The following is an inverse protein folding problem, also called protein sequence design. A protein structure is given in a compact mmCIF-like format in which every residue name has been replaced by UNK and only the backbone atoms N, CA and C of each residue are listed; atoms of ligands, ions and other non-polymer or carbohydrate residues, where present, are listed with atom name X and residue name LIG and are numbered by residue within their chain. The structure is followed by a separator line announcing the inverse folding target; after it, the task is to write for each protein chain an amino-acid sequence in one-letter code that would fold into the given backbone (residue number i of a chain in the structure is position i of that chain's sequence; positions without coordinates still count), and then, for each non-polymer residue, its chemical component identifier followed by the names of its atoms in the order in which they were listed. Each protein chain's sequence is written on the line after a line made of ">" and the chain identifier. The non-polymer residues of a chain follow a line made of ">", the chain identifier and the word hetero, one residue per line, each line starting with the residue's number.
data_IF_209276511014
#
_entry.id   IF_209276511014
#
_cell.length_a   1.000
_cell.length_b   1.000
_cell.length_c   1.000
_cell.angle_alpha   90.00
_cell.angle_beta   90.00
_cell.angle_gamma   90.00
#
_symmetry.space_group_name_H-M   'P 1'
#
loop_
_entity.id
_entity.type
_entity.pdbx_description
1 polymer ?
#
# COMPACT_ATOMS: atom_id res chain seq x y z
N UNK A 1 -15.08 -8.16 22.49
CA UNK A 1 -13.94 -7.75 23.45
C UNK A 1 -14.03 -8.16 24.72
N UNK A 2 -13.23 -8.60 25.24
CA UNK A 2 -13.18 -8.79 26.85
C UNK A 2 -13.31 -8.33 28.11
N UNK A 3 -14.71 -7.90 28.77
CA UNK A 3 -14.49 -6.72 29.43
C UNK A 3 -13.75 -6.96 30.55
N UNK A 4 -12.23 -6.11 30.31
CA UNK A 4 -11.39 -6.38 31.68
C UNK A 4 -12.04 -5.46 32.63
N UNK A 5 -12.38 -6.03 33.94
CA UNK A 5 -12.73 -5.13 35.24
C UNK A 5 -11.35 -4.39 35.55
N UNK A 6 -10.96 -3.47 35.61
CA UNK A 6 -9.73 -2.63 36.03
C UNK A 6 -10.63 -2.41 37.57
N UNK A 7 -9.64 -2.59 38.48
CA UNK A 7 -9.74 -2.20 40.11
C UNK A 7 -9.19 -0.41 39.52
N UNK A 8 -11.01 0.05 40.39
CA UNK A 8 -11.01 1.42 40.28
C UNK A 8 -11.16 2.31 41.80
N UNK A 9 -11.25 3.22 42.59
CA UNK A 9 -11.72 3.77 43.81
C UNK A 9 -13.39 3.36 44.08
N UNK A 10 -13.86 2.92 43.12
CA UNK A 10 -15.13 2.07 42.90
C UNK A 10 -15.40 0.76 43.15
N UNK A 11 -14.36 0.22 43.38
CA UNK A 11 -14.05 -1.42 43.36
C UNK A 11 -15.15 -2.04 44.97
N UNK A 12 -15.56 -2.95 44.98
CA UNK A 12 -16.48 -3.22 46.58
C UNK A 12 -16.08 -4.67 46.53
N UNK A 13 -15.35 -4.90 47.74
CA UNK A 13 -14.78 -3.88 48.37
C UNK A 13 -13.67 -2.97 47.83
N UNK A 14 -13.89 -1.79 48.46
CA UNK A 14 -12.25 -0.88 48.12
C UNK A 14 -11.17 -1.56 48.27
N UNK A 15 -10.32 -1.19 47.00
CA UNK A 15 -8.61 -1.74 46.92
C UNK A 15 -7.83 -0.77 47.77
N UNK A 16 -7.77 -1.30 49.05
CA UNK A 16 -6.70 -0.69 49.93
C UNK A 16 -5.25 -0.07 48.55
N UNK A 17 -4.86 0.81 49.66
CA UNK A 17 -3.45 1.71 48.57
C UNK A 17 -2.50 0.38 48.53
N UNK A 18 -1.76 -0.33 49.08
CA UNK A 18 -0.63 -1.31 48.74
C UNK A 18 -1.64 -2.18 48.03
N UNK A 19 -3.00 -2.83 47.68
CA UNK A 19 -3.03 -3.51 47.02
C UNK A 19 -3.22 -3.07 45.86
N UNK A 20 -3.85 -2.41 45.72
CA UNK A 20 -3.72 -1.69 44.45
C UNK A 20 -2.43 -1.27 43.82
N UNK A 21 -1.11 -0.98 44.27
CA UNK A 21 0.40 -0.92 44.02
C UNK A 21 0.47 -2.04 43.83
N UNK A 22 0.47 -3.60 44.13
CA UNK A 22 0.94 -4.92 44.03
C UNK A 22 0.21 -5.49 42.73
N UNK A 23 -1.79 -4.59 42.57
CA UNK A 23 -1.95 -5.41 41.64
C UNK A 23 -1.59 -4.03 40.34
N UNK A 24 -1.03 -3.15 40.15
CA UNK A 24 -0.19 -2.07 39.11
C UNK A 24 1.01 -2.52 38.23
N UNK A 25 2.04 -2.89 39.41
CA UNK A 25 3.10 -3.65 39.50
C UNK A 25 3.29 -5.15 38.32
N UNK A 26 1.80 -5.81 39.39
CA UNK A 26 2.11 -7.34 38.48
C UNK A 26 1.22 -6.41 36.77
N UNK A 27 0.49 -5.53 36.52
CA UNK A 27 0.10 -5.61 35.57
C UNK A 27 1.30 -4.92 34.19
N UNK A 28 2.18 -4.07 35.27
CA UNK A 28 3.25 -3.47 34.63
C UNK A 28 4.29 -4.53 34.25
N UNK A 29 4.52 -5.64 35.39
CA UNK A 29 5.03 -7.01 34.78
C UNK A 29 4.64 -7.38 33.82
N UNK A 30 3.47 -8.33 33.43
CA UNK A 30 3.05 -8.22 32.44
C UNK A 30 2.94 -7.74 30.99
N UNK A 31 3.07 -6.75 31.33
CA UNK A 31 3.45 -5.34 29.76
C UNK A 31 4.54 -5.91 29.64
N UNK A 32 5.91 -5.39 30.71
CA UNK A 32 7.56 -5.94 30.29
C UNK A 32 7.41 -7.61 29.65
N UNK A 33 6.29 -8.41 29.79
CA UNK A 33 6.54 -9.85 29.73
C UNK A 33 6.47 -9.46 28.05
N UNK A 34 5.23 -8.97 28.15
CA UNK A 34 4.45 -8.54 26.45
C UNK A 34 5.29 -7.80 25.54
N UNK A 35 5.96 -6.59 26.02
CA UNK A 35 6.70 -6.02 25.49
C UNK A 35 7.97 -5.95 24.70
N UNK A 36 8.83 -6.06 23.63
CA UNK A 36 10.11 -6.03 23.01
C UNK A 36 10.89 -4.91 23.58
N UNK A 37 11.94 -5.81 24.35
CA UNK A 37 12.57 -4.63 25.35
C UNK A 37 13.99 -4.10 24.16
N UNK A 38 14.69 -3.32 24.77
CA UNK A 38 15.90 -3.24 24.07
C UNK A 38 17.00 -2.79 24.96
N UNK A 39 18.39 -3.53 24.72
CA UNK A 39 19.04 -3.47 25.77
C UNK A 39 20.06 -2.11 25.66
N UNK A 40 20.31 -2.67 26.81
CA UNK A 40 21.57 -1.15 27.21
C UNK A 40 22.39 -1.22 27.19
N UNK A 41 23.25 -2.56 26.91
CA UNK A 41 24.40 -3.25 26.71
C UNK A 41 24.50 -4.58 25.77
N UNK A 42 25.15 -5.29 24.88
CA UNK A 42 25.55 -6.39 24.50
C UNK A 42 27.00 -6.81 24.48
N UNK A 43 27.69 -7.86 25.84
CA UNK A 43 28.93 -8.31 24.85
C UNK A 43 28.61 -9.78 24.99
N UNK A 44 30.21 -9.77 23.96
CA UNK A 44 30.23 -11.14 23.94
C UNK A 44 31.18 -12.08 23.92
N UNK A 45 31.46 -13.26 24.50
CA UNK A 45 32.38 -13.98 24.52
C UNK A 45 32.83 -15.47 23.22
N UNK A 46 33.34 -15.12 22.05
CA UNK A 46 32.95 -16.17 21.32
C UNK A 46 31.45 -15.76 20.46
N UNK A 47 30.92 -17.28 20.47
CA UNK A 47 29.15 -16.86 20.17
C UNK A 47 28.49 -17.28 21.23
N UNK A 48 28.96 -16.59 22.47
CA UNK A 48 27.97 -16.47 23.78
C UNK A 48 27.66 -14.86 23.91
N UNK A 49 26.37 -14.57 23.56
CA UNK A 49 26.41 -13.47 24.13
C UNK A 49 25.19 -13.49 25.01
N UNK A 50 25.69 -11.59 25.65
CA UNK A 50 25.16 -11.53 27.10
C UNK A 50 24.47 -10.48 26.72
N UNK A 51 23.04 -9.97 27.33
CA UNK A 51 22.50 -8.65 26.99
C UNK A 51 21.90 -8.00 28.42
N UNK A 52 21.73 -6.96 28.51
CA UNK A 52 21.56 -6.28 29.64
C UNK A 52 20.88 -5.40 29.36
N UNK A 53 19.57 -5.31 30.68
CA UNK A 53 18.12 -4.95 30.11
C UNK A 53 17.95 -3.93 31.08
N UNK A 54 17.28 -3.29 30.64
CA UNK A 54 16.37 -2.26 31.82
C UNK A 54 15.11 -1.98 31.96
N UNK A 55 13.89 -2.39 32.86
CA UNK A 55 14.33 -2.71 34.24
C UNK A 55 15.02 -3.96 33.87
N UNK A 56 16.02 -3.96 35.36
CA UNK A 56 16.68 -5.81 35.53
C UNK A 56 15.63 -6.40 35.80
N UNK A 57 15.58 -7.74 34.92
CA UNK A 57 14.74 -8.75 35.45
C UNK A 57 15.25 -9.29 37.04
N UNK A 58 14.29 -9.85 37.73
CA UNK A 58 14.80 -10.46 38.94
C UNK A 58 14.29 -11.62 38.76
N UNK A 59 14.29 -12.19 37.95
CA UNK A 59 13.80 -13.76 37.49
C UNK A 59 14.18 -14.46 35.95
N UNK A 60 14.58 -15.34 35.84
CA UNK A 60 14.83 -15.94 34.60
C UNK A 60 13.90 -15.63 33.39
N UNK A 61 14.06 -15.21 32.02
CA UNK A 61 13.08 -14.95 30.81
C UNK A 61 11.87 -16.11 30.76
N UNK A 62 10.79 -15.50 30.18
CA UNK A 62 9.68 -16.34 30.51
C UNK A 62 9.39 -16.27 28.67
N UNK A 63 8.77 -17.65 28.04
CA UNK A 63 7.62 -17.96 27.34
C UNK A 63 7.15 -16.36 26.49
N UNK A 64 7.43 -16.46 25.21
CA UNK A 64 6.99 -15.08 24.92
C UNK A 64 7.83 -13.64 24.67
N UNK A 65 9.12 -13.47 25.96
CA UNK A 65 9.52 -12.25 25.87
C UNK A 65 10.50 -12.13 24.52
N UNK A 66 10.48 -10.86 24.47
CA UNK A 66 11.20 -10.60 23.12
C UNK A 66 12.31 -9.10 23.36
N UNK A 67 13.31 -9.30 22.29
CA UNK A 67 14.50 -8.97 22.78
C UNK A 67 15.20 -7.72 21.62
N UNK A 68 15.08 -6.61 21.34
CA UNK A 68 15.73 -6.39 19.72
C UNK A 68 16.92 -5.61 20.25
N UNK A 69 17.92 -6.72 19.32
CA UNK A 69 19.59 -6.92 19.62
C UNK A 69 20.04 -6.36 18.74
N UNK A 70 21.41 -5.98 18.56
CA UNK A 70 22.25 -5.41 17.99
C UNK A 70 23.94 -6.49 18.36
N UNK A 71 24.10 -7.14 17.79
CA UNK A 71 25.65 -7.82 18.05
C UNK A 71 26.75 -7.07 18.26
N UNK A 72 27.18 -6.92 18.92
CA UNK A 72 28.44 -6.67 18.78
C UNK A 72 29.58 -6.78 18.34
N UNK A 73 29.66 -8.21 17.88
CA UNK A 73 30.79 -9.37 16.91
C UNK A 73 29.91 -9.89 16.40
N UNK A 74 30.30 -10.62 15.26
CA UNK A 74 29.76 -10.96 14.57
C UNK A 74 29.38 -12.67 14.39
N UNK A 75 28.76 -13.46 14.80
CA UNK A 75 28.54 -14.77 14.87
C UNK A 75 29.93 -15.91 13.91
N UNK A 76 30.59 -16.61 14.41
CA UNK A 76 31.32 -17.49 13.64
C UNK A 76 30.70 -19.30 13.86
N UNK A 77 29.81 -19.25 13.83
CA UNK A 77 29.07 -20.98 14.41
C UNK A 77 27.70 -20.21 15.09
N UNK A 78 27.36 -21.76 15.72
CA UNK A 78 26.28 -21.80 16.47
C UNK A 78 26.58 -20.92 17.41
N UNK A 79 25.20 -20.19 18.59
CA UNK A 79 25.37 -19.00 19.25
C UNK A 79 24.41 -19.61 20.33
N UNK A 80 24.81 -18.38 21.31
CA UNK A 80 24.37 -18.70 22.78
C UNK A 80 23.86 -16.96 23.26
N UNK A 81 22.69 -17.45 23.93
CA UNK A 81 21.79 -15.89 24.39
C UNK A 81 21.53 -16.00 25.79
N UNK A 82 22.03 -15.25 26.96
CA UNK A 82 21.79 -15.32 28.10
C UNK A 82 21.14 -13.82 28.15
N UNK A 83 19.72 -13.21 29.41
CA UNK A 83 19.95 -11.81 29.51
C UNK A 83 19.96 -11.77 30.82
N UNK A 84 21.20 -10.82 31.24
CA UNK A 84 22.34 -10.91 32.26
C UNK A 84 22.97 -11.61 32.74
N UNK A 85 24.15 -11.09 33.34
CA UNK A 85 24.77 -12.69 33.64
C UNK A 85 24.37 -13.57 35.10
N UNK A 86 23.36 -13.51 35.43
CA UNK A 86 22.67 -14.31 36.52
C UNK A 86 21.67 -15.64 35.87
N UNK A 87 21.36 -15.37 33.69
CA UNK A 87 20.90 -16.46 33.78
C UNK A 87 21.38 -17.17 33.17
N UNK A 88 20.62 -18.49 32.87
CA UNK A 88 21.56 -19.36 32.13
C UNK A 88 21.80 -18.73 30.56
N UNK A 89 22.68 -19.30 29.73
CA UNK A 89 22.52 -19.58 28.65
C UNK A 89 21.68 -20.14 27.96
N UNK A 90 20.88 -20.01 26.67
CA UNK A 90 20.03 -20.64 25.99
C UNK A 90 20.16 -20.21 24.87
N UNK A 91 19.93 -21.54 23.88
CA UNK A 91 20.54 -21.29 22.54
C UNK A 91 19.72 -20.30 21.59
N UNK A 92 20.89 -19.69 20.73
CA UNK A 92 20.22 -18.93 19.71
C UNK A 92 20.12 -19.32 17.94
N UNK A 93 18.68 -19.53 17.83
CA UNK A 93 18.63 -19.97 16.65
C UNK A 93 18.23 -19.06 15.97
N UNK A 94 17.83 -19.93 14.40
CA UNK A 94 17.13 -18.90 13.57
C UNK A 94 15.59 -19.14 13.79
N UNK A 95 14.77 -18.97 12.81
CA UNK A 95 12.93 -19.08 13.04
C UNK A 95 12.39 -20.64 12.96
N UNK A 96 13.12 -21.10 12.12
CA UNK A 96 12.61 -22.28 12.23
C UNK A 96 13.29 -23.51 13.26
N UNK A 97 14.05 -23.18 14.26
CA UNK A 97 14.62 -23.70 15.41
C UNK A 97 16.14 -24.25 14.75
N UNK A 98 16.40 -23.84 13.73
CA UNK A 98 17.87 -24.67 13.57
C UNK A 98 18.99 -23.50 13.66
N UNK A 99 20.19 -24.52 13.92
CA UNK A 99 21.22 -23.98 14.73
C UNK A 99 21.72 -22.46 13.84
N UNK A 100 22.50 -21.10 14.11
CA UNK A 100 22.94 -20.31 13.54
C UNK A 100 24.42 -20.84 12.74
N UNK A 101 24.34 -20.78 11.76
CA UNK A 101 25.64 -20.66 10.99
C UNK A 101 26.21 -19.41 10.81
N UNK A 102 28.04 -19.46 10.39
CA UNK A 102 29.11 -18.54 10.66
C UNK A 102 28.38 -17.12 9.83
N UNK A 103 28.11 -15.68 10.51
CA UNK A 103 27.43 -14.69 9.53
C UNK A 103 26.02 -14.49 9.69
N UNK A 104 24.69 -15.48 10.46
CA UNK A 104 23.93 -14.92 10.51
C UNK A 104 23.23 -14.21 11.61
N UNK A 105 24.13 -13.89 12.62
CA UNK A 105 24.38 -13.10 13.60
C UNK A 105 25.34 -11.57 13.30
N UNK A 106 25.11 -11.10 12.16
CA UNK A 106 26.01 -9.93 12.08
C UNK A 106 26.29 -8.93 13.15
N UNK A 107 27.24 -8.37 13.02
CA UNK A 107 27.15 -6.29 13.38
C UNK A 107 26.43 -5.80 12.89
N UNK A 108 26.17 -4.62 12.84
CA UNK A 108 25.23 -3.51 11.95
C UNK A 108 23.80 -3.70 11.98
N UNK A 109 23.98 -5.33 12.10
CA UNK A 109 22.19 -5.16 11.90
C UNK A 109 21.10 -5.54 13.01
N UNK A 110 19.82 -5.08 13.23
CA UNK A 110 18.98 -5.26 14.15
C UNK A 110 18.12 -6.61 14.07
N UNK A 111 18.29 -7.06 15.15
CA UNK A 111 17.26 -8.16 15.08
C UNK A 111 16.20 -8.72 16.42
N UNK A 112 14.89 -8.81 16.23
CA UNK A 112 13.96 -9.06 16.85
C UNK A 112 13.85 -10.62 17.41
N UNK A 113 14.44 -10.85 18.54
CA UNK A 113 14.65 -12.21 18.92
C UNK A 113 13.81 -12.49 20.36
N UNK A 114 12.83 -13.64 20.42
CA UNK A 114 11.92 -14.14 20.84
C UNK A 114 12.52 -15.38 21.42
N UNK A 115 12.02 -15.43 23.32
CA UNK A 115 11.99 -16.40 23.55
C UNK A 115 11.24 -17.25 24.13
N UNK A 116 11.29 -18.89 23.11
CA UNK A 116 10.56 -19.64 23.12
C UNK A 116 10.15 -21.37 24.59
N UNK A 117 10.74 -20.62 25.44
CA UNK A 117 10.63 -21.68 26.76
C UNK A 117 11.78 -22.85 26.48
N UNK A 118 12.82 -22.21 25.86
CA UNK A 118 14.11 -23.55 25.96
C UNK A 118 15.35 -22.74 24.87
N UNK A 119 14.67 -22.04 24.21
CA UNK A 119 15.51 -21.25 23.18
C UNK A 119 14.98 -19.81 22.91
N UNK A 120 16.26 -19.32 22.38
CA UNK A 120 15.90 -17.87 21.71
C UNK A 120 15.84 -17.85 19.79
N UNK A 121 14.70 -17.89 19.40
CA UNK A 121 14.42 -17.72 17.45
C UNK A 121 14.63 -15.97 17.22
N UNK A 122 15.74 -16.22 16.33
CA UNK A 122 15.44 -15.01 15.36
C UNK A 122 13.91 -14.34 14.74
N UNK A 123 13.42 -13.82 15.02
CA UNK A 123 12.02 -13.54 14.32
C UNK A 123 12.18 -12.74 12.94
N UNK A 124 12.94 -11.60 12.84
CA UNK A 124 13.42 -10.76 11.83
C UNK A 124 15.12 -11.13 11.07
N UNK A 125 14.70 -11.49 10.37
CA UNK A 125 16.12 -11.12 9.17
C UNK A 125 15.75 -10.64 8.60
N UNK A 126 16.68 -9.56 8.78
CA UNK A 126 16.57 -8.33 7.48
C UNK A 126 17.20 -8.50 6.35
N UNK A 127 18.45 -9.42 6.75
CA UNK A 127 19.69 -9.61 5.36
C UNK A 127 20.01 -11.29 5.50
N UNK A 128 19.35 -11.83 5.21
CA UNK A 128 20.08 -13.83 4.75
C UNK A 128 19.41 -14.37 3.63
N UNK A 129 20.36 -14.18 2.54
CA UNK A 129 20.67 -15.09 1.46
C UNK A 129 20.12 -16.32 1.30
N UNK A 130 19.86 -17.26 2.94
CA UNK A 130 19.55 -18.10 3.18
C UNK A 130 18.23 -18.39 4.06
N UNK A 131 17.33 -18.08 2.98
CA UNK A 131 15.71 -17.92 3.34
C UNK A 131 15.54 -18.88 5.19
N UNK A 132 14.76 -18.87 5.86
CA UNK A 132 14.20 -19.19 7.06
C UNK A 132 13.54 -18.56 7.75
N UNK A 133 13.50 -17.06 7.75
CA UNK A 133 12.66 -16.42 8.17
C UNK A 133 11.33 -15.93 7.33
N UNK A 134 10.14 -15.97 7.91
CA UNK A 134 8.90 -15.68 6.70
C UNK A 134 9.25 -14.91 6.11
N UNK A 135 9.59 -15.15 4.83
CA UNK A 135 10.16 -14.47 4.06
C UNK A 135 9.48 -13.34 3.62
N UNK A 136 9.54 -12.47 4.18
CA UNK A 136 8.96 -10.68 3.80
C UNK A 136 9.16 -10.45 2.18
N UNK A 137 9.49 -11.01 1.47
CA UNK A 137 9.70 -10.82 -0.17
C UNK A 137 8.51 -9.65 -0.33
N UNK A 138 9.69 -8.51 -0.63
CA UNK A 138 8.47 -7.75 -1.32
C UNK A 138 9.10 -6.61 -2.66
N UNK A 139 9.08 -6.56 -3.55
CA UNK A 139 9.56 -5.79 -4.53
C UNK A 139 8.57 -5.03 -5.18
N UNK A 140 9.01 -3.78 -5.24
CA UNK A 140 8.21 -2.75 -6.03
C UNK A 140 9.14 -2.24 -7.20
N UNK A 141 7.94 -1.88 -8.80
CA UNK A 141 8.31 -1.40 -9.88
C UNK A 141 7.52 -0.10 -10.12
N UNK A 142 8.58 0.83 -10.03
CA UNK A 142 7.82 1.93 -10.27
C UNK A 142 8.28 2.70 -12.02
N UNK A 143 8.32 1.34 -12.31
CA UNK A 143 9.69 1.39 -13.99
C UNK A 143 9.28 -0.29 -14.67
N UNK A 144 9.04 -0.11 -15.51
CA UNK A 144 9.05 -1.90 -16.20
C UNK A 144 10.07 -2.56 -16.08
N UNK A 145 9.92 -3.70 -16.02
CA UNK A 145 11.07 -4.70 -15.92
C UNK A 145 10.53 -5.73 -15.87
N UNK A 146 11.50 -7.18 -15.05
CA UNK A 146 11.51 -8.06 -14.87
C UNK A 146 11.48 -8.77 -13.58
N UNK A 147 10.29 -9.49 -12.93
CA UNK A 147 10.28 -10.17 -11.75
C UNK A 147 11.21 -11.63 -11.71
N UNK A 148 11.82 -11.66 -10.83
CA UNK A 148 12.50 -13.26 -11.11
C UNK A 148 12.42 -13.89 -9.78
N UNK A 149 11.94 -15.05 -10.17
CA UNK A 149 11.19 -15.84 -8.44
C UNK A 149 12.48 -16.50 -8.06
N UNK A 150 12.26 -15.49 -6.68
CA UNK A 150 13.45 -16.12 -5.61
C UNK A 150 13.22 -17.68 -5.20
N UNK A 151 14.89 -17.93 -5.48
CA UNK A 151 14.97 -19.27 -5.89
C UNK A 151 15.05 -20.23 -4.35
N UNK A 152 14.29 -19.54 -3.70
CA UNK A 152 14.21 -20.32 -2.08
C UNK A 152 12.66 -19.73 -2.01
N UNK A 153 11.65 -19.46 -2.78
CA UNK A 153 10.49 -18.99 -2.18
C UNK A 153 9.64 -20.87 -2.49
N UNK A 154 9.11 -20.91 -0.99
CA UNK A 154 8.34 -22.35 -1.22
C UNK A 154 7.09 -22.27 -2.12
N UNK A 155 7.22 -23.43 -2.88
CA UNK A 155 6.31 -23.34 -3.86
C UNK A 155 4.54 -23.09 -3.64
N UNK A 156 4.52 -23.57 -2.70
CA UNK A 156 3.07 -23.05 -1.51
C UNK A 156 3.07 -21.40 -0.86
N UNK A 157 4.16 -20.92 -0.96
CA UNK A 157 4.19 -19.20 -1.20
C UNK A 157 3.41 -18.62 -1.78
N UNK A 158 2.14 -18.31 -0.56
CA UNK A 158 0.99 -16.81 -1.51
C UNK A 158 1.45 -15.79 -1.68
N UNK A 159 1.41 -15.50 -3.16
CA UNK A 159 2.31 -14.37 -3.61
C UNK A 159 0.89 -12.84 -3.33
N UNK A 160 0.83 -11.91 -2.77
CA UNK A 160 0.10 -11.05 -3.12
C UNK A 160 0.70 -9.60 -4.15
N UNK A 161 -0.29 -9.93 -5.97
CA UNK A 161 0.09 -8.87 -6.50
C UNK A 161 -0.58 -7.94 -6.84
N UNK A 162 -0.54 -6.71 -6.40
CA UNK A 162 -0.95 -5.46 -6.85
C UNK A 162 -0.49 -4.53 -7.61
N UNK A 163 -1.56 -4.24 -8.77
CA UNK A 163 -1.07 -3.04 -9.98
C UNK A 163 -1.94 -2.17 -9.83
N UNK A 164 -1.93 -0.71 -10.60
CA UNK A 164 -2.28 0.09 -10.75
C UNK A 164 -1.69 0.64 -11.82
N UNK A 165 -2.94 0.98 -13.14
CA UNK A 165 -2.83 1.65 -14.29
C UNK A 165 -1.94 3.13 -14.45
N UNK A 166 -1.34 3.54 -14.90
CA UNK A 166 -1.42 5.04 -15.42
C UNK A 166 -2.20 5.72 -15.28
N UNK A 167 -2.14 7.55 -14.75
CA UNK A 167 -3.23 8.13 -14.88
C UNK A 167 -3.33 8.87 -16.02
N UNK A 168 -4.64 9.09 -16.75
CA UNK A 168 -4.86 10.12 -18.12
C UNK A 168 -4.33 11.53 -18.05
N UNK A 169 -3.97 12.03 -19.40
CA UNK A 169 -3.31 13.18 -18.75
C UNK A 169 -4.77 14.28 -18.90
N UNK A 170 -4.73 15.47 -18.75
CA UNK A 170 -5.45 16.54 -19.09
C UNK A 170 -5.48 17.41 -20.36
N UNK A 171 -6.60 18.20 -20.72
CA UNK A 171 -6.40 18.96 -21.94
C UNK A 171 -5.79 20.37 -21.84
N UNK A 172 -5.04 20.93 -22.52
CA UNK A 172 -4.05 22.56 -22.74
C UNK A 172 -4.56 23.45 -23.12
N UNK A 173 -6.08 23.32 -24.16
CA UNK A 173 -6.23 24.07 -24.97
C UNK A 173 -7.25 25.54 -24.11
N UNK A 174 -7.00 26.36 -24.93
CA UNK A 174 -6.96 28.20 -24.58
C UNK A 174 -8.32 28.18 -23.65
N UNK A 175 -9.55 27.60 -23.85
CA UNK A 175 -10.67 28.43 -23.38
C UNK A 175 -11.50 26.90 -22.82
N UNK A 176 -11.32 25.80 -22.68
CA UNK A 176 -12.24 24.58 -21.78
C UNK A 176 -11.36 24.40 -21.76
N UNK A 177 -10.83 23.30 -20.45
CA UNK A 177 -10.06 22.33 -20.12
C UNK A 177 -10.47 21.22 -19.00
N UNK A 178 -10.85 19.85 -19.70
CA UNK A 178 -10.90 18.81 -18.97
C UNK A 178 -9.99 18.00 -18.27
N UNK A 179 -10.40 17.57 -16.88
CA UNK A 179 -8.87 16.78 -16.52
C UNK A 179 -9.21 15.05 -16.93
N UNK A 180 -7.55 14.52 -16.98
CA UNK A 180 -7.91 13.29 -17.10
C UNK A 180 -8.66 12.53 -15.82
N UNK A 181 -8.32 11.57 -16.44
CA UNK A 181 -9.31 10.12 -15.53
C UNK A 181 -7.69 9.21 -14.39
N UNK A 182 -8.15 8.64 -13.39
CA UNK A 182 -7.46 8.04 -12.61
C UNK A 182 -7.25 6.79 -13.26
N UNK A 183 -5.83 5.84 -12.88
CA UNK A 183 -5.95 4.71 -13.38
C UNK A 183 -6.62 3.74 -12.32
N UNK A 184 -6.92 2.41 -12.84
CA UNK A 184 -7.29 1.64 -11.99
C UNK A 184 -6.70 0.88 -10.74
N UNK A 185 -6.66 -0.13 -9.39
CA UNK A 185 -6.42 -0.60 -9.02
C UNK A 185 -6.74 -2.17 -9.43
N UNK A 186 -5.83 -3.09 -9.37
CA UNK A 186 -6.24 -4.39 -9.57
C UNK A 186 -5.31 -5.09 -8.54
N UNK A 187 -5.56 -6.37 -7.98
CA UNK A 187 -4.85 -7.13 -7.46
C UNK A 187 -5.10 -8.72 -7.28
N UNK A 188 -4.16 -9.75 -7.22
CA UNK A 188 -4.51 -11.18 -7.32
C UNK A 188 -3.74 -12.26 -6.10
N UNK A 189 -3.96 -12.97 -5.64
CA UNK A 189 -3.30 -14.12 -4.61
C UNK A 189 -3.26 -15.22 -5.21
N UNK A 190 -1.68 -15.53 -5.86
CA UNK A 190 -0.81 -16.61 -6.55
C UNK A 190 -0.31 -17.14 -6.17
N UNK A 191 -0.63 -18.70 -6.22
CA UNK A 191 0.60 -19.50 -5.36
C UNK A 191 1.91 -19.26 -6.12
N UNK A 192 2.81 -19.41 -5.47
CA UNK A 192 4.59 -19.25 -6.69
C UNK A 192 4.76 -20.84 -7.29
N UNK A 193 3.75 -22.02 -7.23
CA UNK A 193 3.99 -22.91 -8.22
C UNK A 193 3.55 -22.43 -9.49
N UNK A 194 2.30 -21.63 -9.30
CA UNK A 194 1.68 -21.22 -10.44
C UNK A 194 1.89 -20.22 -11.74
N UNK A 195 3.27 -19.40 -10.74
CA UNK A 195 4.19 -18.09 -11.31
C UNK A 195 5.06 -19.09 -11.91
N UNK A 196 5.79 -18.52 -13.58
CA UNK A 196 7.07 -18.61 -14.09
C UNK A 196 7.94 -18.28 -13.21
N UNK A 197 9.40 -18.81 -13.42
CA UNK A 197 10.19 -18.38 -12.87
C UNK A 197 11.12 -16.93 -13.13
N UNK A 198 10.40 -16.28 -14.37
CA UNK A 198 10.73 -14.86 -15.06
C UNK A 198 9.47 -14.69 -15.34
N UNK A 199 8.53 -13.47 -14.99
CA UNK A 199 7.76 -12.76 -15.47
C UNK A 199 7.75 -11.15 -15.67
N UNK A 200 7.34 -11.24 -16.51
CA UNK A 200 7.37 -9.49 -17.29
C UNK A 200 6.87 -8.71 -16.50
N UNK A 201 7.36 -7.58 -15.99
CA UNK A 201 6.24 -6.34 -15.41
C UNK A 201 6.11 -5.47 -16.15
N UNK A 202 5.10 -5.04 -16.63
CA UNK A 202 5.19 -3.63 -17.21
C UNK A 202 3.88 -2.68 -16.18
N UNK A 203 5.11 -1.38 -15.93
CA UNK A 203 4.49 0.10 -15.07
C UNK A 203 4.07 0.88 -16.95
N UNK A 204 2.73 0.96 -16.58
CA UNK A 204 2.00 2.30 -17.64
C UNK A 204 2.40 3.41 -17.52
N UNK A 205 2.58 3.86 -17.96
CA UNK A 205 3.04 5.33 -18.18
C UNK A 205 1.85 6.25 -18.10
N UNK A 206 2.00 6.96 -17.45
CA UNK A 206 1.04 8.42 -17.30
C UNK A 206 0.62 9.38 -18.79
N UNK A 207 -0.72 9.70 -19.16
CA UNK A 207 -0.91 9.75 -20.43
C UNK A 207 -0.09 12.18 -20.05
N UNK A 208 0.20 11.93 -21.07
CA UNK A 208 0.78 13.51 -21.15
C UNK A 208 -0.46 14.12 -21.58
N UNK A 209 0.13 15.68 -20.95
CA UNK A 209 -0.95 16.87 -21.31
C UNK A 209 -1.13 16.99 -22.77
N UNK A 210 -2.29 17.22 -23.31
CA UNK A 210 -1.84 17.71 -24.92
C UNK A 210 -2.85 18.74 -25.05
N UNK A 211 -2.66 19.05 -25.92
CA UNK A 211 -3.46 21.04 -26.87
C UNK A 211 -4.76 20.34 -26.38
N UNK A 212 -5.82 19.63 -27.89
CA UNK A 212 -6.96 19.47 -27.72
C UNK A 212 -7.47 18.35 -26.95
N UNK A 213 -6.58 17.68 -26.92
CA UNK A 213 -6.98 16.24 -25.97
C UNK A 213 -5.74 15.55 -25.29
N UNK A 214 -5.84 15.37 -24.34
CA UNK A 214 -4.60 14.82 -23.78
C UNK A 214 -4.27 13.45 -23.82
N UNK A 215 -3.71 12.39 -23.31
CA UNK A 215 -3.17 11.32 -23.72
C UNK A 215 -3.42 10.49 -22.65
N UNK A 216 -4.19 9.25 -22.89
CA UNK A 216 -4.96 8.15 -22.26
C UNK A 216 -3.98 7.52 -21.25
N UNK A 217 -3.91 6.94 -20.10
CA UNK A 217 -2.65 6.56 -19.53
C UNK A 217 -2.69 5.21 -19.64
N UNK A 218 -1.45 4.09 -19.71
CA UNK A 218 -0.78 3.50 -19.89
C UNK A 218 -1.80 2.04 -18.93
N UNK A 219 -1.45 0.68 -19.55
CA UNK A 219 -2.08 -0.02 -18.65
C UNK A 219 -0.71 -0.85 -17.53
N UNK A 220 -0.76 -0.86 -16.68
CA UNK A 220 0.28 -1.98 -15.88
C UNK A 220 -0.50 -3.09 -16.33
N UNK A 221 0.62 -4.29 -15.72
CA UNK A 221 0.83 -5.72 -15.38
C UNK A 221 1.93 -6.69 -14.60
N UNK A 222 1.72 -7.43 -14.41
CA UNK A 222 2.24 -8.46 -14.20
C UNK A 222 2.21 -9.93 -14.87
N UNK A 223 2.86 -9.87 -15.95
CA UNK A 223 2.71 -10.79 -17.15
C UNK A 223 0.89 -10.96 -17.35
N UNK A 224 0.99 -12.14 -17.70
CA UNK A 224 -0.82 -12.45 -17.89
C UNK A 224 -1.37 -12.35 -16.69
N UNK A 225 -1.04 -12.78 -15.31
CA UNK A 225 -1.79 -13.43 -14.15
C UNK A 225 -2.57 -11.47 -13.63
N UNK A 226 -2.08 -10.40 -13.75
CA UNK A 226 -3.10 -9.59 -13.30
C UNK A 226 -2.84 -8.62 -14.24
N UNK A 227 -3.74 -7.25 -14.39
CA UNK A 227 -3.78 -6.33 -15.43
C UNK A 227 -4.68 -4.97 -14.28
N UNK A 228 -4.04 -3.76 -14.38
CA UNK A 228 -4.68 -2.99 -14.25
C UNK A 228 -4.92 -1.95 -15.00
N UNK A 229 -6.01 -1.14 -15.73
CA UNK A 229 -6.25 -0.51 -16.82
C UNK A 229 -5.96 1.02 -16.20
N UNK A 230 -5.50 1.79 -17.64
CA UNK A 230 -5.51 3.47 -17.38
C UNK A 230 -6.39 4.00 -17.61
N UNK A 231 -6.05 5.04 -17.20
CA UNK A 231 -7.60 6.30 -17.62
C UNK A 231 -7.55 6.82 -18.13
N UNK A 232 -8.96 7.31 -19.12
CA UNK A 232 -8.71 8.11 -20.10
C UNK A 232 -8.51 9.66 -20.10
N UNK A 233 -8.40 10.32 -21.70
CA UNK A 233 -7.66 11.55 -21.40
C UNK A 233 -9.17 12.81 -21.47
N UNK A 234 -8.49 13.52 -21.10
CA UNK A 234 -9.47 14.90 -20.62
C UNK A 234 -9.41 15.56 -22.49
N UNK A 235 -10.79 16.29 -22.30
CA UNK A 235 -10.71 17.46 -23.77
C UNK A 235 -10.62 18.58 -23.64
N UNK A 236 -10.60 19.53 -24.52
CA UNK A 236 -10.85 20.75 -24.85
C UNK A 236 -11.80 21.09 -25.83
N UNK A 237 -12.68 21.84 -25.99
CA UNK A 237 -13.26 21.97 -27.31
C UNK A 237 -14.06 23.40 -26.60
N UNK A 238 -14.52 24.35 -27.48
CA UNK A 238 -15.46 25.90 -27.61
C UNK A 238 -16.46 25.62 -27.06
N UNK A 239 -17.10 24.83 -27.19
CA UNK A 239 -18.74 24.62 -26.31
C UNK A 239 -18.67 23.71 -25.13
N UNK A 240 -17.74 23.29 -24.45
CA UNK A 240 -17.35 22.73 -23.32
C UNK A 240 -16.06 21.56 -23.36
N UNK A 241 -15.98 21.43 -22.25
CA UNK A 241 -14.69 20.28 -22.12
C UNK A 241 -15.03 19.54 -21.00
N UNK A 242 -15.49 17.75 -21.85
CA UNK A 242 -15.66 16.32 -20.66
C UNK A 242 -14.25 16.29 -19.94
N UNK A 243 -14.11 15.74 -18.93
CA UNK A 243 -13.04 14.93 -18.44
C UNK A 243 -13.18 13.52 -18.56
N UNK A 244 -11.87 13.25 -18.46
CA UNK A 244 -11.70 11.52 -19.20
C UNK A 244 -12.52 10.43 -18.27
N UNK A 245 -12.45 9.38 -18.52
CA UNK A 245 -13.36 8.48 -17.63
C UNK A 245 -11.98 7.88 -16.88
N UNK A 246 -12.53 7.43 -15.61
CA UNK A 246 -11.47 6.35 -14.89
C UNK A 246 -11.02 4.59 -15.12
N UNK A 247 -10.05 4.48 -15.01
CA UNK A 247 -9.64 2.93 -15.15
C UNK A 247 -11.01 2.03 -14.52
N UNK A 248 -11.33 1.11 -15.33
CA UNK A 248 -11.76 -0.13 -14.41
C UNK A 248 -11.18 -1.32 -14.09
N UNK A 249 -11.77 -2.53 -13.60
CA UNK A 249 -11.21 -3.92 -13.62
C UNK A 249 -11.00 -4.43 -15.03
N UNK A 250 -11.30 -4.48 -16.16
CA UNK A 250 -11.49 -5.15 -17.08
C UNK A 250 -11.02 -4.47 -18.08
N UNK A 251 -11.48 -2.53 -18.21
CA UNK A 251 -11.49 -1.72 -19.37
C UNK A 251 -10.53 -0.54 -19.02
N UNK A 252 -9.70 -0.13 -20.00
CA UNK A 252 -9.50 1.42 -19.63
C UNK A 252 -10.53 2.52 -19.68
N UNK A 253 -10.28 3.40 -18.76
CA UNK A 253 -11.41 4.40 -19.17
C UNK A 253 -11.54 5.24 -20.41
N UNK A 254 -12.31 5.50 -21.43
CA UNK A 254 -12.69 5.74 -22.53
C UNK A 254 -11.92 7.62 -21.97
N UNK A 255 -11.56 8.42 -22.83
CA UNK A 255 -11.41 9.46 -23.54
C UNK A 255 -12.74 10.34 -23.64
N UNK A 256 -12.59 11.42 -22.99
CA UNK A 256 -13.82 12.79 -23.08
C UNK A 256 -13.80 13.11 -24.31
N UNK A 257 -14.83 13.19 -25.07
CA UNK A 257 -15.34 13.89 -26.54
C UNK A 257 -15.85 14.81 -25.64
N UNK A 258 -16.44 15.81 -27.02
CA UNK A 258 -16.87 17.02 -27.37
C UNK A 258 -17.49 18.05 -25.89
N UNK A 259 -18.83 17.50 -25.56
CA UNK A 259 -19.20 17.59 -24.11
C UNK A 259 -19.28 16.64 -23.04
N UNK A 260 -19.10 15.31 -23.85
CA UNK A 260 -19.39 14.51 -22.58
C UNK A 260 -18.34 14.14 -22.21
N UNK A 261 -18.66 13.78 -20.94
CA UNK A 261 -16.86 13.11 -20.60
C UNK A 261 -16.82 11.69 -20.85
N UNK A 262 -15.37 11.16 -20.30
CA UNK A 262 -15.77 9.17 -21.19
C UNK A 262 -16.15 8.71 -19.88
N UNK A 263 -16.41 7.63 -20.79
CA UNK A 263 -17.48 6.24 -19.72
C UNK A 263 -15.75 5.83 -18.52
N UNK A 264 -16.53 5.61 -17.58
CA UNK A 264 -15.44 5.33 -16.78
C UNK A 264 -15.44 3.43 -17.42
N UNK A 265 -13.89 2.76 -17.14
CA UNK A 265 -14.06 1.34 -17.38
C UNK A 265 -14.58 0.45 -16.48
N UNK A 266 -15.25 -1.01 -16.99
CA UNK A 266 -16.04 -1.98 -16.58
C UNK A 266 -15.42 -2.05 -15.32
N UNK A 267 -16.34 -2.88 -14.53
CA UNK A 267 -16.07 -3.87 -13.58
C UNK A 267 -15.98 -5.02 -13.47
N UNK A 268 -15.34 -6.04 -12.92
CA UNK A 268 -15.42 -7.63 -13.27
C UNK A 268 -16.88 -8.13 -13.10
N UNK A 269 -17.83 -7.95 -12.40
CA UNK A 269 -19.31 -8.30 -11.71
C UNK A 269 -20.33 -7.41 -13.02
N UNK A 270 -20.53 -8.42 -13.93
CA UNK A 270 -21.14 -7.88 -14.84
C UNK A 270 -22.57 -8.31 -14.50
N UNK A 271 -22.85 -9.62 -14.00
CA UNK A 271 -24.21 -10.36 -13.34
C UNK A 271 -25.57 -10.36 -12.46
N UNK A 272 -25.10 -9.00 -12.07
CA UNK A 272 -26.38 -8.43 -10.99
C UNK A 272 -26.66 -6.85 -11.68
N UNK A 273 -28.14 -6.99 -12.44
CA UNK A 273 -28.78 -6.25 -12.70
C UNK A 273 -29.11 -5.03 -12.26
N UNK A 274 -28.45 -5.07 -10.69
CA UNK A 274 -29.05 -3.98 -9.95
C UNK A 274 -27.91 -2.81 -9.20
N UNK A 275 -26.02 -3.29 -9.51
CA UNK A 275 -25.03 -2.07 -9.22
C UNK A 275 -23.62 -2.39 -9.87
N UNK A 276 -23.73 -2.61 -11.09
CA UNK A 276 -23.04 -3.03 -12.43
C UNK A 276 -23.45 -1.92 -13.51
N UNK A 277 -24.11 -1.30 -13.08
CA UNK A 277 -24.03 -0.34 -14.49
C UNK A 277 -22.61 0.34 -14.98
N UNK A 278 -22.19 0.05 -16.09
CA UNK A 278 -20.60 1.15 -16.41
C UNK A 278 -21.25 2.61 -16.14
N UNK A 279 -20.31 3.59 -16.12
CA UNK A 279 -20.83 4.62 -15.46
C UNK A 279 -21.58 5.66 -16.78
N UNK A 280 -22.21 5.40 -17.01
CA UNK A 280 -23.09 5.95 -18.64
C UNK A 280 -22.66 7.32 -18.44
N UNK A 281 -21.52 7.83 -19.55
CA UNK A 281 -21.46 8.73 -19.47
C UNK A 281 -22.65 9.71 -20.37
N UNK A 282 -23.53 10.24 -19.54
CA UNK A 282 -24.68 11.05 -20.01
C UNK A 282 -25.30 11.69 -18.13
N UNK A 283 -24.82 12.58 -18.34
CA UNK A 283 -25.26 14.04 -17.56
C UNK A 283 -25.51 13.41 -16.04
N UNK A 284 -24.67 12.60 -15.49
CA UNK A 284 -24.72 12.45 -14.30
C UNK A 284 -23.50 11.61 -13.91
N UNK A 285 -22.64 11.89 -13.22
CA UNK A 285 -21.34 11.41 -12.66
C UNK A 285 -21.45 9.85 -12.58
N UNK A 286 -21.45 8.81 -13.20
CA UNK A 286 -21.80 7.33 -12.78
C UNK A 286 -19.93 7.16 -11.85
N UNK A 287 -20.79 6.78 -10.52
CA UNK A 287 -19.24 6.40 -9.60
C UNK A 287 -19.66 4.79 -9.95
N UNK A 288 -18.95 3.99 -9.91
CA UNK A 288 -18.26 3.18 -10.14
C UNK A 288 -17.80 2.13 -8.62
N UNK A 289 -18.42 0.89 -7.94
CA UNK A 289 -17.44 0.78 -7.12
C UNK A 289 -16.45 -0.76 -7.29
N UNK A 290 -16.65 -1.27 -8.64
CA UNK A 290 -15.82 -1.51 -9.38
C UNK A 290 -15.42 -1.37 -10.70
N UNK A 291 -16.15 -0.43 -11.15
CA UNK A 291 -15.71 -0.42 -12.56
C UNK A 291 -14.91 1.40 -12.28
N UNK A 292 -14.82 1.75 -13.37
CA UNK A 292 -14.27 3.34 -13.68
C UNK A 292 -15.21 4.51 -13.37
N UNK A 293 -14.85 5.64 -12.71
CA UNK A 293 -15.39 6.49 -12.61
C UNK A 293 -15.84 7.20 -14.04
N UNK A 294 -16.98 7.70 -13.99
CA UNK A 294 -17.31 7.99 -15.26
C UNK A 294 -17.02 9.67 -14.92
N UNK A 295 -16.02 10.06 -16.23
CA UNK A 295 -15.45 11.53 -16.38
C UNK A 295 -16.93 12.57 -16.53
N UNK A 296 -16.46 14.14 -15.68
CA UNK A 296 -17.31 14.58 -15.99
C UNK A 296 -17.90 15.62 -17.30
N UNK A 297 -19.54 15.88 -17.51
CA UNK A 297 -19.79 16.34 -18.50
C UNK A 297 -19.73 17.85 -18.64
N UNK A 298 -19.59 19.10 -19.67
CA UNK A 298 -19.57 19.90 -19.78
C UNK A 298 -21.12 20.98 -19.56
N UNK A 299 -21.90 19.82 -19.87
CA UNK A 299 -23.45 20.97 -19.27
C UNK A 299 -23.60 20.53 -17.55
N UNK A 300 -23.00 21.97 -17.21
CA UNK A 300 -23.69 22.09 -16.13
C UNK A 300 -21.69 22.07 -14.54
N UNK A 301 -20.86 21.75 -15.33
CA UNK A 301 -19.61 21.55 -14.99
C UNK A 301 -19.51 20.33 -13.95
N UNK A 302 -19.58 19.31 -15.08
CA UNK A 302 -19.41 18.03 -13.93
C UNK A 302 -18.47 17.44 -13.23
N UNK A 303 -18.50 17.33 -12.04
CA UNK A 303 -17.65 16.78 -11.28
C UNK A 303 -17.10 14.97 -12.06
N UNK A 304 -16.48 14.85 -11.70
CA UNK A 304 -15.78 12.95 -11.91
C UNK A 304 -16.56 12.25 -10.85
N UNK A 305 -17.05 11.25 -11.93
CA UNK A 305 -17.40 10.22 -11.46
C UNK A 305 -16.72 9.19 -9.86
N UNK A 306 -16.87 8.84 -9.04
CA UNK A 306 -15.97 8.60 -7.88
C UNK A 306 -16.13 6.90 -8.02
N UNK A 307 -14.78 5.87 -7.34
CA UNK A 307 -14.37 4.86 -7.47
C UNK A 307 -14.12 4.25 -6.42
N UNK A 308 -14.18 2.74 -5.86
CA UNK A 308 -13.44 2.13 -4.77
C UNK A 308 -12.34 1.39 -5.85
N UNK A 309 -12.02 1.11 -6.38
CA UNK A 309 -11.14 -0.21 -6.85
C UNK A 309 -10.61 0.31 -8.25
N UNK A 310 -11.73 1.00 -9.31
CA UNK A 310 -11.37 1.40 -10.23
C UNK A 310 -10.66 3.05 -9.99
N UNK A 311 -10.47 3.52 -11.01
CA UNK A 311 -9.81 5.10 -11.21
C UNK A 311 -11.02 6.47 -11.15
N UNK A 312 -10.99 7.17 -10.53
CA UNK A 312 -12.08 8.14 -10.10
C UNK A 312 -12.02 9.27 -11.48
N UNK A 313 -13.32 9.75 -12.17
CA UNK A 313 -13.12 10.62 -13.30
C UNK A 313 -12.53 11.93 -13.97
N UNK A 314 -11.93 12.27 -14.60
CA UNK A 314 -11.92 13.47 -14.84
C UNK A 314 -12.87 14.87 -14.60
N UNK A 315 -12.36 15.79 -14.34
CA UNK A 315 -13.38 16.71 -13.88
C UNK A 315 -13.49 17.36 -15.08
N UNK A 316 -14.79 18.07 -15.47
CA UNK A 316 -14.90 19.26 -16.80
C UNK A 316 -14.69 20.44 -16.62
N UNK A 317 -14.87 21.23 -17.43
CA UNK A 317 -14.80 22.49 -17.63
C UNK A 317 -16.31 22.92 -17.61
N UNK A 318 -17.10 23.78 -16.47
CA UNK A 318 -18.10 24.29 -16.73
C UNK A 318 -17.88 25.43 -17.24
N UNK A 319 -19.40 25.59 -18.63
CA UNK A 319 -19.60 26.95 -19.29
C UNK A 319 -19.79 28.09 -18.60
N UNK A 320 -20.13 27.70 -17.56
CA UNK A 320 -20.94 28.84 -16.45
C UNK A 320 -19.92 29.61 -15.01
N UNK A 321 -18.98 29.88 -14.63
CA UNK A 321 -18.54 31.03 -14.07
C UNK A 321 -18.71 30.75 -12.16
N UNK A 322 -19.03 29.34 -11.70
CA UNK A 322 -19.35 28.97 -10.97
C UNK A 322 -19.31 27.77 -10.03
N UNK A 323 -18.33 26.74 -10.73
CA UNK A 323 -17.90 26.22 -10.07
C UNK A 323 -16.57 25.03 -10.33
N UNK A 324 -16.14 24.87 -9.85
CA UNK A 324 -14.40 24.27 -10.58
C UNK A 324 -14.72 22.88 -10.39
N UNK A 325 -14.67 22.25 -11.15
CA UNK A 325 -15.40 20.65 -11.68
C UNK A 325 -14.10 19.64 -11.14
N UNK A 326 -14.30 19.30 -9.28
CA UNK A 326 -13.27 18.57 -8.74
C UNK A 326 -13.14 16.97 -10.10
N UNK A 327 -11.91 16.45 -10.11
CA UNK A 327 -12.02 15.08 -10.42
C UNK A 327 -12.76 13.85 -9.20
N UNK A 328 -13.17 13.13 -9.90
CA UNK A 328 -13.73 11.83 -8.83
C UNK A 328 -12.52 11.71 -7.99
N UNK A 329 -12.96 10.98 -6.58
CA UNK A 329 -11.71 10.20 -6.10
C UNK A 329 -12.06 8.77 -6.11
N UNK A 330 -10.96 8.19 -5.55
CA UNK A 330 -11.01 6.76 -5.41
C UNK A 330 -10.57 6.25 -4.10
N UNK A 331 -10.58 4.77 -3.91
CA UNK A 331 -10.06 4.23 -2.65
C UNK A 331 -8.43 3.87 -2.78
N UNK A 332 -9.19 2.51 -3.86
CA UNK A 332 -7.80 2.02 -4.19
C UNK A 332 -7.28 2.56 -5.74
N UNK A 333 -7.69 2.97 -6.49
CA UNK A 333 -7.30 3.52 -7.91
C UNK A 333 -6.65 4.67 -7.72
N UNK A 334 -6.26 5.56 -8.65
CA UNK A 334 -5.82 6.87 -8.89
C UNK A 334 -7.50 7.80 -8.69
N UNK A 335 -7.41 8.86 -7.93
CA UNK A 335 -7.78 10.33 -8.38
C UNK A 335 -8.10 11.05 -9.33
N UNK A 336 -9.00 11.46 -10.17
CA UNK A 336 -9.16 12.21 -11.35
C UNK A 336 -8.45 13.44 -11.16
N UNK A 337 -8.00 13.89 -12.21
CA UNK A 337 -7.54 15.53 -12.20
C UNK A 337 -9.01 16.53 -12.32
N UNK A 338 -8.30 18.09 -11.45
CA UNK A 338 -9.62 18.61 -11.75
C UNK A 338 -9.90 19.33 -13.34
N UNK A 339 -10.54 19.66 -14.15
CA UNK A 339 -10.55 20.43 -15.43
C UNK A 339 -11.43 21.84 -14.80
N UNK A 340 -11.36 22.79 -15.33
CA UNK A 340 -11.56 24.29 -15.43
C UNK A 340 -10.24 25.19 -16.45
N UNK A 341 -11.08 26.55 -16.35
CA UNK A 341 -10.63 27.83 -17.05
C UNK A 341 -9.80 28.89 -15.53
N UNK A 342 -10.18 28.51 -14.13
CA UNK A 342 -10.24 29.68 -13.25
C UNK A 342 -10.08 29.13 -12.04
N UNK A 343 -9.55 29.24 -11.23
CA UNK A 343 -9.56 28.50 -9.40
C UNK A 343 -8.51 27.04 -9.82
N UNK A 344 -7.66 26.89 -8.78
CA UNK A 344 -7.11 25.73 -7.95
C UNK A 344 -7.70 24.92 -6.95
N UNK A 345 -8.94 24.39 -7.82
CA UNK A 345 -9.76 23.15 -7.43
C UNK A 345 -8.56 21.81 -6.87
N UNK A 346 -8.59 21.06 -6.13
CA UNK A 346 -7.67 20.11 -5.58
C UNK A 346 -8.36 19.10 -7.06
N UNK A 347 -7.05 17.83 -7.69
CA UNK A 347 -7.99 17.34 -8.02
C UNK A 347 -8.69 15.79 -7.29
N UNK A 348 -9.37 14.69 -7.58
CA UNK A 348 -10.12 13.33 -6.50
C UNK A 348 -8.95 13.10 -5.30
N UNK A 349 -9.03 12.64 -4.55
CA UNK A 349 -8.36 12.24 -3.49
C UNK A 349 -8.38 10.75 -3.80
N UNK A 350 -7.27 10.07 -3.20
CA UNK A 350 -6.83 8.74 -2.85
C UNK A 350 -6.03 8.26 -1.83
N UNK A 351 -6.65 7.33 -1.06
CA UNK A 351 -6.08 6.10 -0.45
C UNK A 351 -5.05 5.69 -0.23
N UNK A 352 -4.92 4.84 -1.24
CA UNK A 352 -4.03 3.93 -1.23
C UNK A 352 -3.43 4.06 -3.11
N UNK A 353 -4.34 5.12 -4.21
CA UNK A 353 -4.06 5.56 -4.86
C UNK A 353 -3.20 6.82 -4.80
N UNK A 354 -2.85 7.29 -6.18
CA UNK A 354 -1.78 8.80 -6.44
C UNK A 354 -3.13 10.02 -6.60
N UNK A 355 -3.21 10.90 -5.65
CA UNK A 355 -4.34 12.08 -6.20
C UNK A 355 -4.18 12.65 -7.31
N UNK A 356 -5.20 12.64 -8.00
CA UNK A 356 -5.26 13.91 -9.14
C UNK A 356 -5.37 14.89 -9.03
N UNK A 357 -4.23 15.79 -10.27
CA UNK A 357 -3.88 16.78 -10.31
C UNK A 357 -4.50 18.00 -9.90
N UNK A 358 -4.38 18.81 -9.37
CA UNK A 358 -4.63 20.62 -9.51
C UNK A 358 -4.87 21.14 -11.28
N UNK A 359 -5.55 22.08 -10.83
CA UNK A 359 -5.01 22.65 -12.88
C UNK A 359 -3.43 22.97 -12.59
N UNK A 360 -2.72 22.58 -13.87
CA UNK A 360 -1.40 22.66 -14.09
C UNK A 360 -0.50 21.93 -13.55
N UNK A 361 -1.25 21.47 -12.54
CA UNK A 361 -0.11 20.31 -11.89
C UNK A 361 -0.61 18.82 -12.10
N UNK A 362 0.79 17.85 -12.28
CA UNK A 362 0.58 16.18 -12.57
C UNK A 362 -0.92 15.50 -11.10
N UNK A 363 -0.81 14.36 -12.05
CA UNK A 363 -1.38 13.44 -10.69
C UNK A 363 -0.12 12.93 -9.99
N UNK A 364 -0.41 12.66 -8.53
CA UNK A 364 0.41 11.72 -8.19
C UNK A 364 0.80 10.33 -8.33
N UNK A 365 1.48 9.60 -8.45
CA UNK A 365 1.76 8.39 -8.04
C UNK A 365 1.72 7.21 -6.89
N UNK A 366 0.72 6.10 -6.89
CA UNK A 366 0.49 5.78 -8.35
C UNK A 366 -0.47 6.41 -9.16
N UNK A 367 -0.94 6.61 -10.34
CA UNK A 367 -1.98 6.34 -11.46
C UNK A 367 -3.13 7.86 -10.87
N UNK A 368 -2.80 8.77 -10.18
CA UNK A 368 -3.31 9.97 -10.21
C UNK A 368 -3.56 10.99 -11.76
N UNK A 369 -4.99 10.74 -11.96
CA UNK A 369 -5.02 11.54 -13.27
C UNK A 369 -4.53 13.29 -13.39
N UNK A 370 -4.16 13.66 -14.64
CA UNK A 370 -3.63 15.14 -14.36
C UNK A 370 -4.65 16.17 -14.41
N UNK A 371 -4.39 17.11 -13.80
CA UNK A 371 -5.49 18.12 -13.53
C UNK A 371 -5.33 18.67 -15.39
N UNK A 372 -6.52 19.90 -15.56
CA UNK A 372 -6.37 21.09 -16.71
C UNK A 372 -4.53 21.00 -16.73
N UNK A 373 -4.35 21.17 -18.55
CA UNK A 373 -2.80 20.82 -18.68
C UNK A 373 -1.96 20.27 -17.95
N UNK A 374 -2.08 19.30 -16.70
CA UNK A 374 -1.50 18.38 -16.23
C UNK A 374 -1.23 16.65 -16.76
N UNK A 375 -0.19 16.41 -16.95
CA UNK A 375 0.24 14.73 -17.24
C UNK A 375 -0.41 14.22 -16.33
N UNK A 376 -0.75 12.84 -16.17
CA UNK A 376 -1.60 11.76 -15.80
C UNK A 376 0.06 11.40 -14.76
N UNK A 377 -0.15 10.24 -13.50
CA UNK A 377 1.04 10.03 -13.13
C UNK A 377 1.16 8.06 -13.55
N UNK A 378 2.32 8.00 -13.91
CA UNK A 378 2.73 6.76 -14.25
C UNK A 378 2.09 5.51 -12.54
N UNK A 379 1.38 4.86 -13.42
CA UNK A 379 1.09 3.39 -12.34
C UNK A 379 2.60 2.61 -11.50
N UNK A 380 2.04 1.48 -11.53
CA UNK A 380 2.98 0.98 -10.51
C UNK A 380 2.53 -0.46 -10.24
N UNK A 381 3.98 -1.51 -9.93
CA UNK A 381 3.40 -3.15 -9.46
C UNK A 381 4.56 -3.01 -8.29
N UNK A 382 3.29 -3.92 -7.76
CA UNK A 382 4.10 -4.47 -6.14
C UNK A 382 3.67 -5.87 -5.79
N UNK A 383 4.77 -6.77 -5.91
CA UNK A 383 4.89 -8.30 -5.63
C UNK A 383 5.67 -8.47 -4.24
N UNK A 384 4.57 -9.16 -3.11
CA UNK A 384 4.74 -9.63 -2.03
C UNK A 384 4.71 -11.01 -1.42
N UNK A 385 5.09 -11.55 -0.60
CA UNK A 385 4.50 -12.81 -0.26
C UNK A 385 3.42 -12.58 1.13
N UNK A 386 2.75 -13.36 1.44
CA UNK A 386 1.45 -13.71 2.40
C UNK A 386 2.05 -14.83 3.17
N UNK A 387 2.75 -14.29 4.20
CA UNK A 387 2.62 -15.68 4.96
C UNK A 387 3.35 -15.16 6.54
#
# INVERSE_FOLDING_TARGET
>A
MATRKLPTSLSTPPVAGPDYMDAVASKVGMLFDAASLKPTAVSNSGNDYTITVDPVLDADVVASMSFYIGPNASNTGPCRLRVTNSNPYYDLVKATGEALGPGDFATGTAYLVVFMGGEFRILSVANSESGDGASTYFQEFLVSGTWAKPANLDPNAILMVEVWGGGGGGANGSNSRGGGGGGAYNFDFLKASDLTSSVSVTVGAGGAAGGNIGVAGGNSSFGSYVTAFGGGAGNSTLTGSGGGGGGGATSAGANATTSAGGNGGDGAITTDNLIAAPGLGSGTNGSGRYGGGGGGGAAGGGKGGDAIWGGGGGGANGVASSAASVGGSSVYGGGGGTGGTSGSTAGGVSLYGGNGGARGAAGSVPGGGGGASGTGAAGKVIVRVVG
#
